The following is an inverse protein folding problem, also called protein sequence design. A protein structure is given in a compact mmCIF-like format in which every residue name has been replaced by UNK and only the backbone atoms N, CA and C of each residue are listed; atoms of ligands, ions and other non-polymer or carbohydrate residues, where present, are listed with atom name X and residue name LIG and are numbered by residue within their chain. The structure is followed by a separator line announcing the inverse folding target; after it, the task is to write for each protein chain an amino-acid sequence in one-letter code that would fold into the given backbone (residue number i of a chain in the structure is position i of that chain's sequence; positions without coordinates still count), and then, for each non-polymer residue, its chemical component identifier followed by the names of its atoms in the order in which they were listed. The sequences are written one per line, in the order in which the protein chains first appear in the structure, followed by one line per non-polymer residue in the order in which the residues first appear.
data_IF_190631906985
#
_entry.id   IF_190631906985
#
_cell.length_a   1.000
_cell.length_b   1.000
_cell.length_c   1.000
_cell.angle_alpha   90.00
_cell.angle_beta   90.00
_cell.angle_gamma   90.00
#
_symmetry.space_group_name_H-M   'P 1'
#
loop_
_entity.id
_entity.type
_entity.pdbx_description
1 polymer ?
#
# COMPACT_ATOMS: atom_id res chain seq x y z
N UNK A 1 2.42 28.73 7.16
CA UNK A 1 3.35 27.30 6.89
C UNK A 1 2.52 26.17 8.13
N UNK A 2 1.62 25.25 7.69
CA UNK A 2 0.54 24.97 7.71
C UNK A 2 1.14 23.21 6.41
N UNK A 3 2.32 22.77 7.25
CA UNK A 3 2.58 21.40 6.87
C UNK A 3 2.07 20.56 8.31
N UNK A 4 0.62 19.89 7.98
CA UNK A 4 -0.12 19.38 9.27
C UNK A 4 1.26 17.77 9.11
N UNK A 5 1.46 17.70 10.55
CA UNK A 5 1.85 16.07 10.28
C UNK A 5 1.07 15.49 9.67
N UNK A 6 1.58 14.55 9.00
CA UNK A 6 0.62 13.07 8.12
C UNK A 6 1.10 12.44 8.91
N UNK A 7 0.16 11.41 8.32
CA UNK A 7 0.43 9.40 9.12
C UNK A 7 1.43 9.00 8.20
N UNK A 8 2.02 7.89 8.83
CA UNK A 8 2.90 7.44 7.75
C UNK A 8 2.19 6.29 6.82
N UNK A 9 0.94 5.72 7.19
CA UNK A 9 -0.16 5.05 6.15
C UNK A 9 -0.33 5.54 5.54
N UNK A 10 -0.63 7.21 5.68
CA UNK A 10 -1.29 8.19 4.60
C UNK A 10 0.01 8.22 3.49
N UNK A 11 0.95 8.21 4.27
CA UNK A 11 2.44 8.35 2.56
C UNK A 11 2.43 7.24 2.29
N UNK A 12 2.33 5.90 2.94
CA UNK A 12 2.30 5.24 2.23
C UNK A 12 1.30 4.59 1.33
N UNK A 13 0.39 5.20 1.38
CA UNK A 13 -1.19 4.97 0.10
C UNK A 13 -0.65 5.93 -0.79
N UNK A 14 -0.46 7.22 -0.54
CA UNK A 14 0.35 7.84 -1.56
C UNK A 14 1.18 7.39 -2.24
N UNK A 15 2.17 6.38 -2.00
CA UNK A 15 3.28 5.67 -2.71
C UNK A 15 2.78 4.63 -3.57
N UNK A 16 1.46 4.43 -2.56
CA UNK A 16 1.21 2.56 -3.09
C UNK A 16 -0.36 3.02 -3.42
N UNK A 17 -0.71 3.49 -4.67
CA UNK A 17 -2.13 3.74 -4.67
C UNK A 17 -2.93 2.61 -5.14
N UNK A 18 -3.25 1.42 -5.16
CA UNK A 18 -3.13 0.04 -4.53
C UNK A 18 -3.71 -0.29 -3.58
N UNK A 19 -3.09 0.50 -2.53
CA UNK A 19 -3.36 0.58 -0.94
C UNK A 19 -5.08 1.24 -0.93
N UNK A 20 -5.76 2.31 -1.39
CA UNK A 20 -6.85 2.54 -1.71
C UNK A 20 -8.07 1.46 -1.83
N UNK A 21 -7.57 0.84 -2.50
CA UNK A 21 -8.88 -0.03 -2.55
C UNK A 21 -9.35 -1.30 -1.24
N UNK A 22 -8.21 -1.17 -0.23
CA UNK A 22 -8.91 -2.19 0.90
C UNK A 22 -9.31 -1.59 1.46
N UNK A 23 -10.03 -2.19 2.33
CA UNK A 23 -11.18 -1.70 3.47
C UNK A 23 -10.56 -1.12 4.41
N UNK A 24 -9.14 -1.92 4.87
CA UNK A 24 -9.12 -1.03 5.75
C UNK A 24 -8.41 0.10 5.38
N UNK A 25 -8.40 0.72 4.40
CA UNK A 25 -7.57 2.22 4.04
C UNK A 25 -9.36 2.94 4.01
N UNK A 26 -10.46 2.84 3.50
CA UNK A 26 -11.74 3.58 3.32
C UNK A 26 -12.29 3.40 5.24
N UNK A 27 -11.49 2.38 5.73
CA UNK A 27 -12.36 2.47 7.23
C UNK A 27 -11.10 3.67 7.94
N UNK A 28 -9.71 3.14 7.35
CA UNK A 28 -8.83 4.55 8.05
C UNK A 28 -9.43 6.02 7.40
N UNK A 29 -9.68 6.45 6.76
CA UNK A 29 -9.79 7.46 6.05
C UNK A 29 -11.04 7.92 7.09
N UNK A 30 -12.17 7.19 7.16
CA UNK A 30 -13.63 7.71 8.33
C UNK A 30 -12.98 7.63 9.83
N UNK A 31 -12.14 7.17 10.68
CA UNK A 31 -11.37 7.42 11.50
C UNK A 31 -10.37 8.28 11.64
N UNK A 32 -9.87 8.79 10.73
CA UNK A 32 -9.02 9.71 10.16
C UNK A 32 -9.86 11.06 10.59
N UNK A 33 -10.86 11.52 10.60
CA UNK A 33 -11.56 12.32 10.29
C UNK A 33 -11.43 13.61 10.96
N UNK A 34 -11.13 14.95 11.52
CA UNK A 34 -11.10 15.56 12.21
C UNK A 34 -11.82 16.05 13.54
N UNK A 35 -13.10 15.50 12.82
CA UNK A 35 -14.27 16.43 13.76
C UNK A 35 -14.40 14.96 15.29
N UNK A 36 -14.46 15.97 16.14
CA UNK A 36 -14.35 15.72 17.59
C UNK A 36 -15.42 16.32 18.27
N UNK A 37 -16.22 15.68 19.16
CA UNK A 37 -17.30 16.55 20.05
C UNK A 37 -16.31 17.02 21.26
N UNK A 38 -16.53 18.01 21.54
CA UNK A 38 -16.36 18.81 23.03
C UNK A 38 -16.51 18.02 24.40
N UNK A 39 -17.38 17.00 24.03
CA UNK A 39 -18.13 15.91 25.38
C UNK A 39 -16.41 14.78 25.63
N UNK A 40 -16.27 14.50 23.98
CA UNK A 40 -15.22 13.83 24.00
C UNK A 40 -14.00 14.12 24.71
N UNK A 41 -13.63 15.60 24.23
CA UNK A 41 -12.46 15.72 24.87
C UNK A 41 -12.26 16.10 26.50
N UNK A 42 -13.29 16.57 26.90
CA UNK A 42 -13.58 16.46 28.39
C UNK A 42 -13.55 15.20 29.47
N UNK A 43 -13.88 14.34 28.70
CA UNK A 43 -14.05 12.71 29.29
C UNK A 43 -12.48 12.42 29.26
N UNK A 44 -12.00 12.96 28.16
CA UNK A 44 -10.30 12.33 27.97
C UNK A 44 -9.13 13.31 28.51
N UNK A 45 -10.24 14.53 28.78
CA UNK A 45 -8.97 15.59 29.85
C UNK A 45 -9.48 14.84 31.44
N UNK A 46 -10.22 14.49 31.87
CA UNK A 46 -10.25 13.74 33.18
C UNK A 46 -9.72 12.36 33.45
N UNK A 47 -8.91 11.78 32.16
CA UNK A 47 -8.28 10.64 32.49
C UNK A 47 -6.86 10.48 32.38
N UNK A 48 -6.67 11.68 31.34
CA UNK A 48 -5.21 11.90 30.67
C UNK A 48 -4.38 12.68 32.04
N UNK A 49 -3.31 12.35 32.78
CA UNK A 49 -2.99 13.70 33.76
C UNK A 49 -2.30 14.75 32.51
N UNK A 50 -2.27 15.97 33.72
CA UNK A 50 -2.69 17.47 33.26
C UNK A 50 -1.16 17.71 33.31
N UNK A 51 -0.36 17.40 33.93
CA UNK A 51 1.08 17.32 34.53
C UNK A 51 2.24 17.26 33.32
N UNK A 52 1.26 16.51 31.88
CA UNK A 52 2.36 15.90 30.33
C UNK A 52 2.51 17.05 29.67
N UNK A 53 2.48 18.34 30.29
CA UNK A 53 1.87 19.77 29.48
C UNK A 53 2.87 20.40 28.46
N UNK A 54 3.67 19.27 27.75
CA UNK A 54 3.92 19.53 25.79
C UNK A 54 3.49 18.70 25.11
N UNK A 55 2.70 17.54 25.52
CA UNK A 55 2.32 16.52 24.89
C UNK A 55 0.99 16.12 25.13
N UNK A 56 0.48 16.89 26.24
CA UNK A 56 -1.02 16.28 26.98
C UNK A 56 -2.22 16.42 25.57
N UNK A 57 -1.95 17.82 25.05
CA UNK A 57 -3.10 17.87 24.59
C UNK A 57 -3.15 16.96 23.18
N UNK A 58 -1.92 16.63 22.30
CA UNK A 58 -2.22 15.66 21.05
C UNK A 58 -3.03 13.98 21.74
N UNK A 59 -2.06 13.77 23.31
CA UNK A 59 -3.10 12.31 23.75
C UNK A 59 -4.44 12.69 23.93
N UNK A 60 -4.90 13.75 24.67
CA UNK A 60 -6.24 13.98 24.92
C UNK A 60 -6.82 14.41 23.57
N UNK A 61 -6.88 14.66 22.15
CA UNK A 61 -6.92 14.52 20.75
C UNK A 61 -7.21 12.98 20.52
N UNK A 62 -6.32 12.52 20.26
CA UNK A 62 -6.09 11.13 20.25
C UNK A 62 -7.19 9.96 21.11
N UNK A 63 -7.39 10.56 22.04
CA UNK A 63 -8.47 9.88 23.10
C UNK A 63 -9.34 9.98 22.74
N UNK A 64 -9.88 11.44 22.36
CA UNK A 64 -11.39 11.70 21.96
C UNK A 64 -11.76 11.61 20.40
N UNK A 65 -10.82 11.55 19.55
CA UNK A 65 -11.01 11.04 17.97
C UNK A 65 -10.96 9.33 18.31
N UNK A 66 -10.37 8.45 19.56
CA UNK A 66 -10.78 6.94 19.45
C UNK A 66 -12.44 7.01 20.02
N UNK A 67 -12.21 7.65 21.01
CA UNK A 67 -13.80 7.39 21.84
C UNK A 67 -14.77 8.15 20.73
N UNK A 68 -15.29 8.75 19.76
CA UNK A 68 -15.50 9.26 18.47
C UNK A 68 -16.01 7.72 17.90
N UNK A 69 -14.32 7.29 17.99
CA UNK A 69 -14.46 6.01 16.49
C UNK A 69 -15.34 5.08 17.13
N UNK A 70 -15.08 5.26 18.19
CA UNK A 70 -15.91 3.35 18.86
C UNK A 70 -17.34 4.22 18.39
N UNK A 71 -18.26 5.49 18.92
CA UNK A 71 -19.84 5.68 18.63
C UNK A 71 -19.61 5.54 17.36
N UNK A 72 -19.19 5.76 15.70
CA UNK A 72 -19.18 5.65 14.48
C UNK A 72 -18.89 4.15 14.13
N UNK A 73 -18.16 2.90 14.83
CA UNK A 73 -17.92 2.07 14.70
C UNK A 73 -18.88 0.61 13.81
N UNK A 74 -20.22 0.82 14.27
CA UNK A 74 -21.16 0.02 13.72
C UNK A 74 -22.12 0.38 12.27
N UNK A 75 -21.82 1.98 12.64
CA UNK A 75 -22.42 2.62 11.32
C UNK A 75 -21.32 2.69 10.01
N UNK A 76 -20.40 2.55 10.49
CA UNK A 76 -18.90 2.47 9.82
C UNK A 76 -19.02 1.12 9.18
N UNK A 77 -19.23 -0.15 10.08
CA UNK A 77 -19.42 -1.42 9.37
C UNK A 77 -20.46 -1.81 8.58
N UNK A 78 -21.77 -1.04 8.69
CA UNK A 78 -22.79 -1.07 7.98
C UNK A 78 -23.00 -0.69 6.76
N UNK A 79 -22.10 0.62 6.97
CA UNK A 79 -22.22 1.32 5.38
C UNK A 79 -21.29 0.45 4.54
N UNK A 80 -20.06 -0.43 4.88
CA UNK A 80 -18.97 0.07 4.31
C UNK A 80 -19.01 -1.99 4.17
N UNK A 81 -20.49 -2.50 4.67
CA UNK A 81 -20.45 -4.06 4.21
C UNK A 81 -19.59 -4.78 4.83
N UNK A 82 -18.58 -4.48 6.24
CA UNK A 82 -17.83 -5.55 6.83
C UNK A 82 -17.72 -5.11 8.11
N UNK A 83 -17.53 -6.24 8.64
CA UNK A 83 -17.43 -6.66 9.94
C UNK A 83 -15.86 -6.84 10.96
N UNK A 84 -14.79 -6.13 10.13
CA UNK A 84 -13.50 -5.97 10.74
C UNK A 84 -13.21 -4.48 11.40
N UNK A 85 -14.21 -3.99 11.71
CA UNK A 85 -14.25 -1.87 12.44
C UNK A 85 -13.02 -2.42 13.70
N UNK A 86 -13.33 -3.13 14.51
CA UNK A 86 -12.47 -3.33 15.89
C UNK A 86 -10.60 -3.24 14.75
N UNK A 87 -10.65 -4.33 14.09
CA UNK A 87 -8.85 -4.58 13.76
C UNK A 87 -8.95 -3.39 13.33
N UNK A 88 -9.64 -2.63 11.80
CA UNK A 88 -9.46 -1.55 11.60
C UNK A 88 -9.03 -0.21 12.43
N UNK A 89 -9.83 -0.14 13.56
CA UNK A 89 -9.61 0.76 14.65
C UNK A 89 -8.33 0.74 15.24
N UNK A 90 -8.05 -0.38 15.82
CA UNK A 90 -6.52 -0.43 16.24
C UNK A 90 -5.39 -0.56 15.03
N UNK A 91 -5.71 -0.79 14.23
CA UNK A 91 -4.39 -0.08 13.38
C UNK A 91 -4.34 1.10 13.28
N UNK A 92 -5.59 1.95 12.90
CA UNK A 92 -5.76 3.53 12.89
C UNK A 92 -4.57 3.63 14.13
N UNK A 93 -5.44 3.22 15.25
CA UNK A 93 -5.11 3.69 16.39
C UNK A 93 -3.21 3.55 16.69
N UNK A 94 -3.26 2.35 16.30
CA UNK A 94 -1.07 2.03 16.10
C UNK A 94 -0.33 2.91 15.31
N UNK A 95 -0.97 2.93 14.18
CA UNK A 95 -0.49 4.32 13.37
C UNK A 95 -0.36 5.65 14.00
N UNK A 96 -1.59 6.17 14.90
CA UNK A 96 -1.19 7.46 15.06
C UNK A 96 0.49 6.95 16.37
N UNK A 97 -0.01 5.94 16.84
CA UNK A 97 1.03 5.88 17.91
C UNK A 97 2.67 6.08 17.17
N UNK A 98 2.54 5.23 16.18
CA UNK A 98 3.77 5.02 15.58
C UNK A 98 4.43 6.22 14.76
N UNK A 99 3.47 6.96 14.15
CA UNK A 99 3.35 8.07 13.49
C UNK A 99 3.90 9.33 13.90
N UNK A 100 3.47 9.43 15.37
CA UNK A 100 3.99 10.84 16.24
C UNK A 100 4.86 10.33 17.20
N UNK A 101 4.97 9.29 17.84
CA UNK A 101 5.98 8.24 18.46
C UNK A 101 5.92 8.64 19.75
N UNK A 102 4.43 8.38 20.03
CA UNK A 102 3.54 9.51 21.53
C UNK A 102 4.01 7.77 22.70
N UNK A 103 4.87 8.64 24.04
CA UNK A 103 5.76 8.48 24.93
C UNK A 103 4.53 7.18 25.29
N UNK A 104 5.12 6.28 26.33
CA UNK A 104 4.26 5.17 26.82
C UNK A 104 2.96 6.05 28.07
N UNK A 105 3.45 7.09 28.95
CA UNK A 105 3.13 7.81 30.08
C UNK A 105 1.79 8.36 29.23
N UNK A 106 1.72 9.11 28.00
CA UNK A 106 0.74 9.39 27.83
C UNK A 106 -0.03 8.36 26.71
N UNK A 107 0.22 6.94 26.84
CA UNK A 107 -0.69 6.55 26.04
C UNK A 107 -1.28 5.59 26.98
N UNK A 108 -0.75 5.02 28.17
CA UNK A 108 -1.15 4.24 29.12
C UNK A 108 -2.02 4.18 29.61
N UNK A 109 -2.37 5.91 30.41
CA UNK A 109 -3.84 5.94 30.67
C UNK A 109 -5.14 5.66 29.33
N UNK A 110 -5.16 6.32 28.61
CA UNK A 110 -5.93 5.63 27.47
C UNK A 110 -5.95 4.08 27.21
N UNK A 111 -4.82 3.41 27.63
CA UNK A 111 -5.08 1.73 27.30
C UNK A 111 -5.49 1.20 28.42
N UNK A 112 -5.18 1.86 29.78
CA UNK A 112 -6.11 1.47 31.35
C UNK A 112 -7.35 1.51 31.07
N UNK A 113 -7.99 2.75 30.44
CA UNK A 113 -9.26 2.73 30.34
C UNK A 113 -9.74 2.89 28.94
N UNK A 114 -9.47 1.84 28.24
CA UNK A 114 -9.94 1.44 26.99
C UNK A 114 -11.58 1.16 26.78
N UNK A 115 -12.16 0.02 27.82
CA UNK A 115 -12.96 -0.39 28.42
C UNK A 115 -14.32 0.94 28.70
N UNK A 116 -13.62 1.74 29.33
CA UNK A 116 -14.25 2.88 29.54
C UNK A 116 -14.84 4.03 28.78
N UNK A 117 -13.91 3.89 27.58
CA UNK A 117 -14.07 4.81 26.41
C UNK A 117 -14.63 4.07 25.51
N UNK A 118 -14.50 2.86 25.19
CA UNK A 118 -15.55 1.94 24.57
C UNK A 118 -17.21 2.28 24.55
N UNK A 119 -16.84 1.77 26.45
CA UNK A 119 -18.43 1.46 26.83
C UNK A 119 -19.30 3.03 27.09
N UNK A 120 -18.64 3.98 26.21
CA UNK A 120 -19.38 5.07 26.01
C UNK A 120 -20.56 4.99 24.77
N UNK A 121 -20.90 3.89 24.17
CA UNK A 121 -21.65 2.89 23.41
C UNK A 121 -22.32 1.90 23.57
N UNK A 122 -23.52 1.59 23.28
CA UNK A 122 -24.01 0.32 22.73
C UNK A 122 -23.32 -0.36 21.66
N UNK A 123 -22.23 -0.79 21.51
CA UNK A 123 -21.58 -1.37 20.13
C UNK A 123 -22.12 -2.62 20.71
N UNK A 124 -22.08 -3.84 19.25
CA UNK A 124 -22.58 -4.96 19.43
C UNK A 124 -21.29 -5.86 19.55
N UNK A 125 -20.32 -5.87 19.63
CA UNK A 125 -19.09 -6.21 19.96
C UNK A 125 -17.95 -5.43 20.23
N UNK A 126 -17.08 -5.79 21.41
CA UNK A 126 -16.40 -5.15 22.36
C UNK A 126 -14.87 -5.38 21.06
N UNK A 127 -14.09 -4.19 21.24
CA UNK A 127 -13.09 -4.32 20.74
C UNK A 127 -12.05 -4.40 21.99
N UNK A 128 -10.67 -5.68 22.15
CA UNK A 128 -9.99 -5.55 23.00
C UNK A 128 -8.85 -4.44 22.44
N UNK A 129 -7.83 -4.66 23.26
CA UNK A 129 -6.68 -3.76 23.08
C UNK A 129 -5.42 -4.55 23.14
N UNK A 130 -5.55 -5.81 22.68
CA UNK A 130 -4.21 -6.76 23.06
C UNK A 130 -2.95 -6.57 21.93
N UNK A 131 -3.60 -6.01 21.16
CA UNK A 131 -2.84 -6.00 20.00
C UNK A 131 -2.01 -4.23 19.84
N UNK A 132 -2.58 -3.61 20.78
CA UNK A 132 -2.17 -2.23 20.68
C UNK A 132 -0.27 -2.09 21.09
N UNK A 133 0.24 -0.89 20.09
CA UNK A 133 1.53 -0.79 20.75
C UNK A 133 2.11 -0.26 22.00
N UNK A 134 2.95 -0.78 22.51
CA UNK A 134 3.24 -0.43 23.78
C UNK A 134 5.20 0.07 22.77
N UNK A 135 5.29 1.22 22.66
CA UNK A 135 6.63 1.67 21.52
C UNK A 135 7.63 1.60 22.14
N UNK A 136 7.92 1.87 23.89
CA UNK A 136 8.96 1.39 24.63
C UNK A 136 9.35 0.06 24.73
N UNK A 137 7.80 -0.77 24.60
CA UNK A 137 8.19 -2.48 24.79
C UNK A 137 8.50 -3.16 23.41
N UNK A 138 8.17 -2.66 22.54
CA UNK A 138 8.07 -3.36 21.06
C UNK A 138 9.38 -3.42 20.66
N UNK A 139 10.25 -3.73 20.64
CA UNK A 139 11.55 -3.92 19.94
C UNK A 139 11.78 -3.93 18.49
N UNK A 140 10.38 -4.77 17.58
CA UNK A 140 10.55 -4.96 16.47
C UNK A 140 10.18 -3.80 15.91
N UNK A 141 8.91 -3.17 16.38
CA UNK A 141 8.33 -1.80 15.89
C UNK A 141 9.23 -0.48 16.14
N UNK A 142 10.02 -0.27 16.89
CA UNK A 142 11.28 0.12 17.39
C UNK A 142 12.23 0.63 16.48
N UNK A 143 12.68 -0.96 16.12
CA UNK A 143 13.66 -0.91 15.50
C UNK A 143 13.49 -1.03 13.85
N UNK A 144 12.63 -0.98 13.59
CA UNK A 144 11.90 -0.82 11.85
C UNK A 144 10.44 -0.55 12.25
N UNK A 145 9.74 0.58 11.95
CA UNK A 145 8.09 1.14 12.22
C UNK A 145 7.69 0.46 10.68
N UNK A 146 8.38 0.00 9.88
CA UNK A 146 7.82 -0.66 8.43
C UNK A 146 7.34 -1.76 8.53
N UNK A 147 7.92 -2.70 9.98
CA UNK A 147 7.57 -4.15 10.17
C UNK A 147 5.51 -3.64 10.15
N UNK A 148 5.39 -3.01 11.12
CA UNK A 148 3.88 -3.12 10.98
C UNK A 148 2.79 -2.70 9.93
N UNK A 149 3.56 -1.74 9.26
CA UNK A 149 2.62 -1.62 8.20
C UNK A 149 2.74 -2.94 7.06
N UNK A 150 3.91 -3.55 7.13
CA UNK A 150 4.14 -4.89 6.02
C UNK A 150 3.13 -5.84 6.60
N UNK A 151 3.12 -6.07 8.01
CA UNK A 151 2.32 -7.09 8.59
C UNK A 151 0.72 -6.68 8.50
N UNK A 152 0.29 -5.78 8.80
CA UNK A 152 -1.21 -5.36 8.71
C UNK A 152 -1.76 -5.40 7.03
N UNK A 153 -0.48 -4.78 5.98
CA UNK A 153 -1.10 -4.89 4.89
C UNK A 153 -0.51 -6.50 4.15
N UNK A 154 -0.09 -7.85 4.61
CA UNK A 154 0.43 -8.55 4.16
C UNK A 154 -1.29 -9.58 4.85
N UNK A 155 -1.64 -9.27 5.99
CA UNK A 155 -3.01 -9.70 6.85
C UNK A 155 -4.16 -9.25 5.79
N UNK A 156 -4.17 -8.16 5.90
CA UNK A 156 -5.28 -7.44 4.65
C UNK A 156 -5.75 -7.87 3.48
N UNK A 157 -4.49 -8.30 2.65
CA UNK A 157 -4.19 -8.93 1.18
C UNK A 157 -4.72 -10.65 1.21
N UNK A 158 -4.20 -11.10 2.63
CA UNK A 158 -5.19 -12.74 2.76
C UNK A 158 -6.12 -12.46 3.14
N UNK A 159 -6.49 -11.88 3.76
CA UNK A 159 -8.52 -12.00 4.11
C UNK A 159 -9.03 -11.57 2.59
N UNK A 160 -8.33 -10.85 1.53
CA UNK A 160 -9.22 -10.67 0.90
C UNK A 160 -9.26 -11.31 -0.08
N UNK A 161 -8.64 -12.17 -0.48
CA UNK A 161 -7.89 -13.33 -1.03
C UNK A 161 -9.40 -14.27 -1.49
N UNK A 162 -10.28 -14.28 -0.24
CA UNK A 162 -11.07 -15.29 -0.38
C UNK A 162 -12.70 -14.54 -0.66
N UNK A 163 -12.86 -13.72 -1.18
CA UNK A 163 -13.38 -12.95 -1.50
C UNK A 163 -13.20 -11.41 -3.26
N UNK A 164 -13.15 -13.20 -4.42
CA UNK A 164 -13.63 -12.89 -5.68
C UNK A 164 -14.69 -12.56 -6.52
N UNK A 165 -15.10 -11.22 -7.24
CA UNK A 165 -16.40 -11.28 -7.93
C UNK A 165 -16.32 -12.03 -8.75
N UNK A 166 -17.91 -12.38 -9.13
CA UNK A 166 -17.69 -13.17 -10.14
C UNK A 166 -18.03 -13.26 -11.73
N UNK A 167 -18.03 -11.54 -11.70
CA UNK A 167 -18.04 -11.26 -13.31
C UNK A 167 -16.67 -11.03 -13.94
N UNK A 168 -16.90 -10.66 -15.26
CA UNK A 168 -15.26 -10.86 -15.87
C UNK A 168 -14.19 -9.65 -15.78
N UNK A 169 -15.29 -8.17 -15.64
CA UNK A 169 -14.63 -7.61 -15.86
C UNK A 169 -14.17 -6.87 -14.27
N UNK A 170 -14.55 -7.35 -13.13
CA UNK A 170 -14.45 -7.55 -11.57
C UNK A 170 -13.22 -8.49 -11.75
N UNK A 171 -13.04 -9.59 -12.59
CA UNK A 171 -11.79 -10.34 -11.90
C UNK A 171 -10.48 -9.46 -12.78
N UNK A 172 -10.81 -9.04 -13.83
CA UNK A 172 -9.55 -8.32 -14.12
C UNK A 172 -8.76 -7.32 -13.57
N UNK A 173 -9.54 -6.65 -12.74
CA UNK A 173 -9.13 -5.14 -12.11
C UNK A 173 -8.28 -5.83 -10.64
N UNK A 174 -9.18 -7.37 -10.12
CA UNK A 174 -9.27 -7.96 -8.87
C UNK A 174 -7.63 -7.99 -9.31
N UNK A 175 -7.21 -8.99 -10.20
CA UNK A 175 -6.42 -10.00 -10.78
C UNK A 175 -4.90 -8.50 -10.61
N UNK A 176 -5.50 -7.13 -11.84
CA UNK A 176 -3.95 -6.05 -11.41
C UNK A 176 -3.76 -5.61 -10.37
N UNK A 177 -4.62 -5.36 -9.61
CA UNK A 177 -4.55 -4.91 -7.82
C UNK A 177 -4.19 -5.96 -7.21
N UNK A 178 -4.27 -7.57 -6.81
CA UNK A 178 -3.39 -8.03 -6.81
C UNK A 178 -1.88 -8.13 -6.86
N UNK A 179 -1.81 -8.16 -8.45
CA UNK A 179 -0.15 -8.06 -8.64
C UNK A 179 0.48 -6.87 -8.21
N UNK A 180 -0.36 -5.49 -7.86
CA UNK A 180 0.17 -4.58 -7.17
C UNK A 180 0.35 -4.64 -5.72
N UNK A 181 -0.50 -5.17 -5.20
CA UNK A 181 -0.40 -5.44 -4.11
C UNK A 181 0.80 -6.79 -3.44
N UNK A 182 0.99 -7.73 -4.27
CA UNK A 182 2.03 -8.73 -4.25
C UNK A 182 3.44 -8.18 -4.54
N UNK A 183 3.53 -7.16 -5.24
CA UNK A 183 4.70 -6.13 -6.07
C UNK A 183 5.36 -5.61 -4.24
N UNK A 184 4.34 -4.75 -3.68
CA UNK A 184 4.61 -4.35 -2.22
C UNK A 184 5.22 -5.35 -1.57
N UNK A 185 4.32 -6.73 -1.14
CA UNK A 185 4.63 -7.66 -0.62
C UNK A 185 6.03 -7.73 -0.83
N UNK A 186 6.21 -8.35 -2.03
CA UNK A 186 7.76 -8.45 -2.27
C UNK A 186 8.65 -7.95 -2.30
N UNK A 187 8.65 -6.14 -2.40
CA UNK A 187 9.47 -5.31 -2.41
C UNK A 187 10.09 -5.15 -0.33
N UNK A 188 8.90 -5.62 0.19
CA UNK A 188 9.68 -5.57 1.52
C UNK A 188 9.54 -6.86 1.97
N UNK A 189 9.67 -8.14 1.49
CA UNK A 189 9.91 -9.44 1.73
C UNK A 189 11.12 -9.40 2.51
N UNK A 190 12.32 -8.75 2.72
CA UNK A 190 13.52 -8.86 3.74
C UNK A 190 12.52 -8.39 5.17
N UNK A 191 12.03 -7.20 5.06
CA UNK A 191 11.48 -6.80 6.47
C UNK A 191 10.24 -7.94 6.70
N UNK A 192 9.41 -8.81 6.12
CA UNK A 192 8.77 -9.49 6.36
C UNK A 192 9.14 -11.08 7.29
N UNK A 193 10.15 -11.31 6.78
CA UNK A 193 11.36 -12.22 6.86
C UNK A 193 12.14 -11.93 8.33
N UNK A 194 12.39 -10.15 8.87
CA UNK A 194 12.84 -10.35 10.17
C UNK A 194 11.78 -10.44 11.14
N UNK A 195 10.58 -10.23 10.50
CA UNK A 195 8.89 -10.02 11.63
C UNK A 195 9.08 -11.69 11.97
N UNK A 196 8.70 -12.97 10.68
CA UNK A 196 8.58 -14.22 10.61
C UNK A 196 10.16 -14.40 11.81
N UNK A 197 11.15 -14.48 11.64
CA UNK A 197 12.32 -14.65 12.40
C UNK A 197 12.07 -14.57 13.92
N UNK A 198 11.82 -13.32 14.20
CA UNK A 198 12.31 -12.15 15.86
C UNK A 198 11.00 -13.25 15.99
N UNK A 199 9.58 -13.51 15.27
CA UNK A 199 8.61 -14.67 16.58
C UNK A 199 8.53 -15.32 16.45
N UNK A 200 9.46 -16.66 15.64
CA UNK A 200 9.89 -17.77 15.84
C UNK A 200 10.42 -17.29 16.83
N UNK A 201 11.41 -17.29 17.21
CA UNK A 201 12.03 -17.36 18.45
C UNK A 201 11.75 -17.22 19.49
N UNK A 202 10.30 -16.59 19.66
CA UNK A 202 9.62 -16.38 21.16
C UNK A 202 9.59 -14.88 21.70
N UNK A 203 8.80 -13.92 20.94
CA UNK A 203 8.86 -12.80 21.03
C UNK A 203 7.82 -12.22 21.40
N UNK A 204 7.38 -11.80 22.55
CA UNK A 204 6.04 -10.96 22.90
C UNK A 204 5.45 -9.49 22.90
N UNK A 205 6.49 -9.34 21.51
CA UNK A 205 5.97 -8.24 20.50
C UNK A 205 4.87 -8.47 20.17
N UNK A 206 3.71 -6.62 20.05
CA UNK A 206 2.80 -7.04 19.48
C UNK A 206 2.24 -7.36 18.17
N UNK A 207 3.67 -7.01 17.61
CA UNK A 207 3.40 -7.21 16.21
C UNK A 207 3.52 -8.78 15.92
N UNK A 208 4.19 -9.70 16.80
CA UNK A 208 4.22 -10.90 16.67
C UNK A 208 2.38 -11.13 17.33
N UNK A 209 1.80 -10.92 17.94
CA UNK A 209 0.62 -11.26 17.85
C UNK A 209 -0.71 -10.99 16.95
N UNK A 210 0.09 -10.12 15.96
CA UNK A 210 -0.90 -9.89 14.52
C UNK A 210 -0.29 -10.93 13.94
N UNK A 211 1.16 -11.44 13.80
CA UNK A 211 1.36 -12.00 12.76
C UNK A 211 0.92 -13.86 13.47
N UNK A 212 0.95 -13.76 14.56
CA UNK A 212 -0.10 -15.29 14.96
C UNK A 212 -1.21 -15.42 14.54
N UNK A 213 -1.49 -14.61 14.21
CA UNK A 213 -3.20 -14.45 14.39
C UNK A 213 -3.78 -14.36 13.15
N UNK A 214 -2.34 -13.71 12.30
CA UNK A 214 -3.35 -14.31 10.81
C UNK A 214 -2.19 -15.43 9.99
N UNK A 215 -1.60 -15.69 10.54
CA UNK A 215 -0.71 -17.22 10.39
C UNK A 215 -1.57 -18.23 10.82
N UNK A 216 -2.62 -18.21 11.73
CA UNK A 216 -3.75 -19.05 12.16
C UNK A 216 -4.88 -19.37 11.26
N UNK A 217 -4.96 -17.84 11.41
CA UNK A 217 -5.70 -17.47 10.17
C UNK A 217 -6.33 -17.87 8.79
N UNK A 218 -5.00 -17.69 8.39
CA UNK A 218 -4.51 -17.97 6.87
C UNK A 218 -3.45 -18.60 6.50
N UNK A 219 -2.94 -19.77 6.97
CA UNK A 219 -1.74 -20.59 6.98
C UNK A 219 -1.62 -21.18 5.82
N UNK A 220 -2.93 -21.21 4.76
CA UNK A 220 -2.42 -21.89 3.57
C UNK A 220 -2.11 -20.77 2.72
N UNK A 221 -3.26 -20.00 2.41
CA UNK A 221 -3.04 -18.63 2.15
C UNK A 221 -1.66 -18.11 2.16
N UNK A 222 -1.53 -17.91 3.23
CA UNK A 222 0.07 -17.11 3.70
C UNK A 222 1.60 -18.01 3.06
N UNK A 223 1.05 -19.79 2.61
CA UNK A 223 2.96 -20.74 2.01
C UNK A 223 2.39 -20.35 1.19
N UNK A 224 1.08 -19.43 -0.09
CA UNK A 224 0.91 -19.40 -1.13
C UNK A 224 1.84 -18.11 -1.23
N UNK A 225 1.67 -17.05 -0.47
CA UNK A 225 1.76 -16.06 -0.98
C UNK A 225 3.47 -15.82 -0.72
N UNK A 226 4.11 -17.02 0.38
CA UNK A 226 5.46 -17.49 0.69
C UNK A 226 6.22 -17.40 -0.77
N UNK A 227 5.53 -18.45 -1.35
CA UNK A 227 6.25 -19.34 -2.40
C UNK A 227 5.83 -17.98 -3.81
N UNK A 228 4.85 -17.27 -4.08
CA UNK A 228 5.05 -16.72 -4.65
C UNK A 228 6.03 -15.38 -4.74
N UNK A 229 6.40 -15.01 -3.76
CA UNK A 229 7.31 -13.85 -3.46
C UNK A 229 9.11 -14.74 -3.60
N UNK A 230 9.20 -15.66 -3.37
CA UNK A 230 10.42 -16.46 -3.67
C UNK A 230 10.60 -17.13 -5.00
N UNK A 231 9.17 -16.89 -5.78
CA UNK A 231 9.81 -17.46 -7.17
C UNK A 231 9.56 -15.91 -7.68
N UNK A 232 9.00 -14.84 -7.40
CA UNK A 232 9.58 -13.50 -8.30
C UNK A 232 10.49 -12.83 -7.79
N UNK A 233 11.23 -12.98 -6.52
CA UNK A 233 12.33 -12.57 -6.24
C UNK A 233 13.96 -13.34 -7.25
N UNK A 234 13.19 -14.60 -7.52
CA UNK A 234 14.21 -15.55 -8.36
C UNK A 234 14.18 -15.23 -9.74
N UNK A 235 13.01 -14.63 -10.08
CA UNK A 235 12.59 -14.35 -11.55
C UNK A 235 13.62 -12.94 -11.74
N UNK A 236 13.87 -12.21 -10.89
CA UNK A 236 14.53 -11.03 -10.88
C UNK A 236 15.82 -10.65 -11.14
N UNK A 237 16.15 -11.92 -10.27
CA UNK A 237 17.50 -12.03 -10.18
C UNK A 237 18.24 -13.06 -11.48
N UNK A 238 17.31 -13.54 -12.08
CA UNK A 238 17.56 -13.98 -13.54
C UNK A 238 17.01 -13.38 -14.23
N UNK A 239 16.67 -12.32 -14.39
CA UNK A 239 16.53 -11.12 -15.81
C UNK A 239 17.85 -10.17 -15.54
N UNK A 240 18.43 -10.22 -14.34
CA UNK A 240 19.77 -9.81 -14.69
C UNK A 240 21.28 -10.51 -14.96
N UNK A 241 20.70 -11.10 -15.47
CA UNK A 241 22.37 -12.08 -16.09
C UNK A 241 21.87 -12.41 -17.51
N UNK A 242 21.94 -11.81 -18.06
CA UNK A 242 22.75 -11.19 -19.34
C UNK A 242 24.43 -11.57 -18.96
N UNK A 243 24.76 -13.07 -18.91
CA UNK A 243 25.59 -13.97 -18.73
C UNK A 243 26.59 -12.29 -19.56
N UNK A 244 27.23 -11.57 -18.86
CA UNK A 244 28.57 -10.97 -19.20
C UNK A 244 29.76 -11.88 -19.20
N UNK A 245 29.47 -12.46 -20.42
CA UNK A 245 31.29 -13.18 -20.97
C UNK A 245 31.96 -12.11 -21.20
N UNK A 246 32.84 -12.20 -20.41
CA UNK A 246 34.28 -11.40 -20.36
C UNK A 246 34.64 -11.02 -21.75
N UNK A 247 34.97 -10.33 -22.40
CA UNK A 247 35.36 -10.24 -23.40
C UNK A 247 37.07 -10.18 -23.80
N UNK A 248 37.75 -10.59 -22.43
CA UNK A 248 38.72 -10.26 -22.23
C UNK A 248 39.74 -11.65 -22.99
N UNK A 249 38.87 -12.74 -22.71
CA UNK A 249 39.64 -14.40 -22.60
C UNK A 249 39.45 -14.63 -24.28
N UNK A 250 38.67 -14.06 -24.88
CA UNK A 250 38.77 -14.09 -26.69
C UNK A 250 39.93 -13.21 -27.60
N UNK A 251 39.79 -11.95 -27.15
CA UNK A 251 40.65 -10.87 -27.60
C UNK A 251 42.28 -11.32 -27.69
N UNK A 252 42.90 -12.57 -26.73
CA UNK A 252 44.13 -12.55 -27.08
C UNK A 252 44.29 -13.93 -28.16
N UNK A 253 43.15 -14.51 -28.85
CA UNK A 253 43.49 -15.85 -29.36
C UNK A 253 42.87 -15.30 -31.30
N UNK A 254 42.40 -14.33 -31.35
CA UNK A 254 42.11 -13.49 -32.47
C UNK A 254 42.98 -12.69 -33.08
N UNK A 255 43.87 -11.85 -31.87
CA UNK A 255 45.36 -11.15 -32.13
C UNK A 255 46.14 -12.17 -32.29
N UNK A 256 46.54 -13.43 -32.52
CA UNK A 256 47.36 -14.51 -32.72
C UNK A 256 47.47 -15.00 -34.56
N UNK A 257 46.18 -14.89 -35.26
CA UNK A 257 45.90 -14.86 -36.27
C UNK A 257 46.03 -13.80 -36.97
N UNK A 258 45.86 -12.37 -36.44
CA UNK A 258 46.46 -10.80 -37.29
C UNK A 258 47.69 -10.77 -37.55
N UNK A 259 48.61 -11.33 -36.47
CA UNK A 259 50.17 -10.72 -36.83
C UNK A 259 50.82 -11.78 -37.59
N UNK A 260 50.17 -12.76 -38.12
CA UNK A 260 51.12 -13.29 -39.27
C UNK A 260 50.86 -13.02 -40.76
N UNK A 261 50.23 -11.66 -40.65
CA UNK A 261 50.60 -11.57 -42.42
C UNK A 261 50.98 -9.65 -42.88
N UNK A 262 51.77 -9.13 -41.77
CA UNK A 262 52.60 -8.25 -42.71
C UNK A 262 54.24 -8.18 -42.14
N UNK A 263 55.23 -8.97 -43.24
CA UNK A 263 56.27 -8.36 -43.12
C UNK A 263 56.12 -8.78 -44.63
N UNK A 264 55.73 -7.34 -45.12
CA UNK A 264 56.55 -6.36 -46.69
C UNK A 264 56.63 -5.09 -46.25
N UNK A 265 57.89 -4.33 -46.69
CA UNK A 265 58.18 -3.05 -46.45
C UNK A 265 57.44 -2.36 -47.48
N UNK A 266 56.94 -1.09 -46.76
CA UNK A 266 57.17 -0.40 -47.33
C UNK A 266 56.34 1.12 -47.22
N UNK A 267 56.69 2.35 -46.54
CA UNK A 267 56.26 3.50 -46.38
C UNK A 267 54.79 4.13 -46.94
N UNK A 268 54.05 4.23 -46.02
CA UNK A 268 53.06 5.84 -46.06
C UNK A 268 51.59 5.95 -45.76
N UNK A 269 51.36 6.99 -45.00
CA UNK A 269 50.32 7.58 -44.68
C UNK A 269 48.91 6.96 -44.09
N UNK A 270 49.24 7.57 -42.79
CA UNK A 270 48.11 7.32 -41.90
C UNK A 270 46.35 7.88 -42.18
N UNK A 271 46.68 8.24 -43.56
CA UNK A 271 44.77 8.52 -44.06
C UNK A 271 43.93 7.67 -44.23
N UNK A 272 44.50 6.44 -45.09
CA UNK A 272 43.47 5.38 -45.48
C UNK A 272 43.17 4.28 -44.03
N UNK A 273 43.67 4.62 -42.78
CA UNK A 273 43.29 3.74 -41.87
C UNK A 273 41.84 4.63 -40.93
N UNK A 274 42.04 5.88 -41.70
CA UNK A 274 41.03 6.65 -40.21
C UNK A 274 39.33 6.81 -41.01
N UNK A 275 39.65 6.16 -42.55
CA UNK A 275 38.23 6.72 -43.55
C UNK A 275 37.49 5.62 -42.94
N UNK A 276 37.83 3.67 -42.91
CA UNK A 276 37.39 2.90 -42.46
C UNK A 276 36.44 2.50 -41.94
N UNK A 277 37.08 3.17 -39.94
CA UNK A 277 36.30 3.21 -38.90
C UNK A 277 34.92 4.37 -39.35
N UNK A 278 34.82 4.98 -39.71
CA UNK A 278 34.08 6.34 -39.91
C UNK A 278 32.82 5.14 -40.24
N UNK A 279 32.91 4.30 -41.60
CA UNK A 279 31.93 3.85 -42.48
C UNK A 279 31.73 2.38 -41.80
N UNK A 280 32.62 1.94 -40.68
CA UNK A 280 31.56 0.54 -40.00
C UNK A 280 30.59 1.42 -38.80
N UNK A 281 31.08 2.84 -38.14
CA UNK A 281 30.08 2.97 -37.35
C UNK A 281 28.85 3.79 -37.65
N UNK A 282 28.71 4.09 -38.97
CA UNK A 282 28.16 4.39 -39.80
C UNK A 282 27.04 3.72 -40.47
N UNK A 283 27.25 2.23 -40.75
CA UNK A 283 26.70 1.11 -41.25
C UNK A 283 26.01 0.83 -40.36
N UNK A 284 26.53 0.77 -38.89
CA UNK A 284 25.62 0.12 -37.38
C UNK A 284 24.95 1.06 -37.03
N UNK A 285 25.13 2.73 -37.15
CA UNK A 285 23.86 3.49 -36.45
C UNK A 285 22.39 3.30 -37.69
N UNK A 286 23.42 3.22 -38.81
CA UNK A 286 22.09 3.10 -39.81
C UNK A 286 20.91 1.84 -39.38
N UNK A 287 21.91 0.55 -39.52
CA UNK A 287 21.05 -0.99 -38.63
C UNK A 287 20.06 -0.64 -38.01
N UNK A 288 20.90 0.62 -36.59
CA UNK A 288 20.11 0.02 -35.64
C UNK A 288 18.71 1.50 -35.73
N UNK A 289 18.74 2.56 -36.79
CA UNK A 289 17.44 2.97 -37.03
C UNK A 289 16.72 2.54 -37.83
N UNK A 290 17.46 1.51 -38.67
CA UNK A 290 16.13 0.53 -39.43
C UNK A 290 15.61 0.00 -38.52
N UNK A 291 16.73 -0.52 -37.66
CA UNK A 291 15.94 -2.03 -36.39
C UNK A 291 15.05 -0.67 -35.89
N UNK A 292 15.37 0.53 -35.01
CA UNK A 292 14.22 0.65 -34.12
C UNK A 292 13.13 1.45 -34.71
N UNK A 293 13.14 1.79 -36.27
CA UNK A 293 11.75 2.01 -36.95
C UNK A 293 11.09 0.40 -37.61
N UNK A 294 11.88 -0.69 -37.62
CA UNK A 294 10.96 -2.09 -37.68
C UNK A 294 11.01 -2.99 -36.30
N UNK A 295 11.36 -2.64 -35.43
CA UNK A 295 10.87 -3.26 -33.96
C UNK A 295 9.90 -2.70 -33.26
N UNK A 296 8.85 -3.51 -33.86
CA UNK A 296 7.82 -3.31 -33.42
C UNK A 296 6.84 -3.36 -32.00
N UNK A 297 7.92 -2.94 -31.17
CA UNK A 297 7.70 -2.41 -29.83
C UNK A 297 6.63 -1.47 -29.62
N UNK A 298 6.38 -0.32 -30.37
CA UNK A 298 5.61 1.02 -30.06
C UNK A 298 4.29 0.39 -30.45
N UNK A 299 3.85 -0.38 -31.69
CA UNK A 299 2.34 -1.47 -31.12
C UNK A 299 1.73 -2.05 -30.31
N UNK A 300 2.89 -2.24 -29.70
CA UNK A 300 3.22 -3.28 -28.29
C UNK A 300 2.77 -2.45 -27.16
N UNK A 301 3.58 -1.86 -26.68
CA UNK A 301 3.36 -0.82 -25.55
C UNK A 301 2.20 0.18 -25.37
N UNK A 302 1.94 0.82 -26.84
CA UNK A 302 0.61 1.24 -26.81
C UNK A 302 -0.70 0.76 -26.27
N UNK A 303 -1.31 -0.29 -26.38
CA UNK A 303 -2.80 -1.08 -26.27
C UNK A 303 -2.38 -1.47 -24.55
N UNK A 304 -0.87 -1.19 -23.80
CA UNK A 304 -0.69 -1.02 -23.02
C UNK A 304 -0.87 -0.24 -22.03
N UNK A 305 -0.33 0.69 -22.19
CA UNK A 305 -0.74 1.95 -22.05
C UNK A 305 -1.71 2.56 -21.82
N UNK A 306 -2.70 2.27 -23.38
CA UNK A 306 -4.12 3.03 -23.39
C UNK A 306 -4.90 1.93 -22.41
N UNK A 307 -4.89 0.95 -22.13
CA UNK A 307 -5.47 0.11 -21.14
C UNK A 307 -5.02 0.61 -19.80
N UNK A 308 -3.93 0.97 -19.27
CA UNK A 308 -3.82 1.47 -17.48
C UNK A 308 -4.30 2.88 -18.00
N UNK A 309 -4.41 3.76 -18.87
CA UNK A 309 -5.00 5.15 -19.38
C UNK A 309 -6.65 4.81 -18.64
N UNK A 310 -7.22 3.78 -19.67
CA UNK A 310 -8.39 3.62 -19.79
C UNK A 310 -9.30 3.17 -18.32
N UNK A 311 -8.29 2.23 -17.44
CA UNK A 311 -8.21 1.76 -16.21
C UNK A 311 -8.43 2.95 -15.19
N UNK A 312 -7.61 4.20 -15.37
CA UNK A 312 -7.13 5.06 -14.41
C UNK A 312 -8.28 5.66 -14.18
N UNK A 313 -8.87 6.10 -15.80
CA UNK A 313 -9.94 7.39 -15.35
C UNK A 313 -11.41 6.85 -15.03
N UNK A 314 -11.40 5.32 -15.13
CA UNK A 314 -12.40 4.63 -14.37
C UNK A 314 -12.29 4.76 -13.11
N UNK A 315 -11.22 4.52 -12.39
CA UNK A 315 -11.12 4.56 -10.87
C UNK A 315 -11.00 5.80 -10.39
N UNK A 316 -10.65 7.18 -10.89
CA UNK A 316 -11.35 8.38 -10.31
C UNK A 316 -12.52 8.66 -10.44
N UNK A 317 -13.37 8.01 -11.41
CA UNK A 317 -15.15 8.18 -11.03
C UNK A 317 -15.83 7.33 -10.38
N UNK A 318 -15.40 5.68 -10.41
CA UNK A 318 -15.72 5.07 -8.89
C UNK A 318 -15.50 5.54 -7.84
N UNK A 319 -14.38 5.90 -7.11
CA UNK A 319 -14.14 6.90 -5.87
C UNK A 319 -14.85 8.13 -5.61
N UNK A 320 -14.85 9.29 -7.35
CA UNK A 320 -15.70 10.42 -6.93
C UNK A 320 -17.02 10.05 -6.42
N UNK A 321 -18.15 8.83 -6.56
CA UNK A 321 -19.37 8.39 -6.70
C UNK A 321 -19.20 8.21 -4.85
N UNK A 322 -18.47 8.16 -4.03
CA UNK A 322 -18.15 7.50 -2.64
C UNK A 322 -18.19 9.39 -2.07
N UNK A 323 -17.07 9.69 -2.84
CA UNK A 323 -16.81 11.17 -2.48
C UNK A 323 -17.98 12.13 -2.01
N UNK A 324 -18.75 12.40 -2.89
CA UNK A 324 -19.70 13.22 -3.13
C UNK A 324 -20.95 12.98 -1.81
N UNK A 325 -20.77 12.21 -0.87
CA UNK A 325 -22.12 11.96 0.13
C UNK A 325 -21.28 12.41 1.50
N UNK A 326 -20.44 13.27 1.73
CA UNK A 326 -19.61 14.11 3.00
C UNK A 326 -20.30 15.45 2.82
N UNK A 327 -21.30 15.98 2.06
CA UNK A 327 -21.96 17.09 2.38
C UNK A 327 -23.30 16.58 1.81
N UNK A 328 -24.06 15.84 3.05
CA UNK A 328 -25.68 16.34 3.48
C UNK A 328 -25.89 16.41 4.56
N UNK A 329 -26.00 17.63 4.96
CA UNK A 329 -26.27 17.61 6.11
C UNK A 329 -27.78 17.92 6.28
N UNK A 330 -28.40 17.08 7.15
CA UNK A 330 -30.17 16.98 7.31
C UNK A 330 -30.78 17.87 6.82
N UNK A 331 -31.40 18.61 5.72
CA UNK A 331 -32.56 19.21 5.52
C UNK A 331 -33.42 19.32 5.62
N UNK A 332 -34.83 18.75 6.63
CA UNK A 332 -35.64 18.34 7.17
C UNK A 332 -36.78 18.74 5.49
N UNK A 333 -37.75 17.95 4.45
CA UNK A 333 -37.85 18.43 3.31
C UNK A 333 -39.22 18.85 3.70
N UNK A 334 -39.21 19.89 3.54
CA UNK A 334 -41.11 20.41 3.71
C UNK A 334 -42.31 19.98 2.65
N UNK A 335 -43.11 19.39 3.38
CA UNK A 335 -44.21 18.40 2.76
C UNK A 335 -45.09 19.23 1.15
N UNK A 336 -44.63 19.30 -0.07
CA UNK A 336 -45.53 19.88 -1.09
C UNK A 336 -46.02 18.72 -2.09
N UNK A 337 -47.33 18.49 -2.05
CA UNK A 337 -47.72 17.47 -2.66
C UNK A 337 -47.99 18.25 -3.90
N UNK A 338 -47.52 17.66 -4.86
CA UNK A 338 -47.51 17.38 -6.18
C UNK A 338 -47.94 16.50 -6.78
N UNK A 339 -49.81 17.08 -7.53
CA UNK A 339 -50.74 16.43 -8.01
C UNK A 339 -50.16 16.02 -9.30
N UNK A 340 -50.38 14.44 -9.95
CA UNK A 340 -50.40 14.16 -11.35
C UNK A 340 -51.33 14.16 -12.17
N UNK A 341 -51.80 14.96 -12.78
CA UNK A 341 -53.03 13.99 -13.46
C UNK A 341 -52.73 13.24 -14.69
N UNK A 342 -53.23 11.63 -14.58
CA UNK A 342 -52.87 10.68 -15.78
C UNK A 342 -54.10 11.05 -16.34
N UNK A 343 -53.91 11.55 -18.26
CA UNK A 343 -53.81 11.85 -19.32
C UNK A 343 -53.72 9.76 -20.11
N UNK A 344 -55.40 9.12 -19.94
CA UNK A 344 -55.62 8.37 -20.54
C UNK A 344 -55.88 8.29 -22.23
N UNK A 345 -55.21 8.44 -22.91
CA UNK A 345 -55.23 7.80 -24.89
C UNK A 345 -55.95 6.69 -25.04
N UNK A 346 -57.15 7.31 -25.47
CA UNK A 346 -57.72 5.49 -26.21
C UNK A 346 -57.47 5.85 -27.59
N UNK A 347 -57.41 4.34 -27.99
CA UNK A 347 -56.99 3.90 -29.43
C UNK A 347 -58.25 3.27 -29.54
N UNK A 348 -59.03 3.65 -30.75
CA UNK A 348 -60.40 3.32 -30.98
C UNK A 348 -60.47 1.60 -31.71
#
# INVERSE_FOLDING_TARGET
MEGGFKCKFEDLVEENESLRSFYLFKFYEVFNNEVVEEKDRQYCSGIIPSDLFSEGNAAIDLCAKLRRNFQILSDTEEKLQKTDGCRYLKFWFNDQLISYAFPFNSISPIKDNWENIENSVNIIRKCDNEDIVEYQEDDIVRHNNDAFYVMEIIYEYLKNSNGISTDGFGQDLNDIRNEIRISYITDNSEVYKTIKDSCDSNSSSMLCKIYEKCKTEHSIELGKLENKIVAQIESQKGGGRLSYVDPTTEMKEMASIFSGLENSESSSSAGTIATSFIFVIMGILCILLILYKFTPFGSWIRPLIRRKKKIWENIEDENDEFLHFSEDTRVLPNNRQYKIAYGSGRID
#
